data_IF_762973134509
#
_entry.id   IF_762973134509
#
_cell.length_a   1.000
_cell.length_b   1.000
_cell.length_c   1.000
_cell.angle_alpha   90.00
_cell.angle_beta   90.00
_cell.angle_gamma   90.00
#
_symmetry.space_group_name_H-M   'P 1'
#
loop_
_entity.id
_entity.type
_entity.pdbx_description
1 polymer ?
#
# COMPACT_ATOMS: atom_id res chain seq x y z
N UNK A 1 40.20 2.24 5.73
CA UNK A 1 40.09 2.60 4.66
C UNK A 1 40.26 4.63 3.88
N UNK A 2 40.82 4.91 2.85
CA UNK A 2 41.21 6.03 2.74
C UNK A 2 39.69 6.66 2.76
N UNK A 3 39.23 8.01 2.32
CA UNK A 3 38.44 8.80 2.00
C UNK A 3 37.61 8.74 0.87
N UNK A 4 38.71 8.63 -0.60
CA UNK A 4 38.89 8.29 -1.65
C UNK A 4 38.62 7.03 -2.14
N UNK A 5 38.48 6.02 -1.19
CA UNK A 5 38.21 4.61 -2.00
C UNK A 5 36.66 4.29 -1.95
N UNK A 6 36.00 5.29 -1.14
CA UNK A 6 34.82 4.99 -0.53
C UNK A 6 33.71 6.07 -1.65
N UNK A 7 34.63 7.18 -2.17
CA UNK A 7 34.43 7.92 -2.86
C UNK A 7 34.04 7.43 -4.26
N UNK A 8 34.75 6.48 -4.77
CA UNK A 8 35.47 6.00 -5.91
C UNK A 8 34.40 4.11 -5.61
N UNK A 9 33.68 3.79 -5.04
CA UNK A 9 32.93 2.72 -4.78
C UNK A 9 31.50 2.93 -4.76
N UNK A 10 31.44 4.32 -4.62
CA UNK A 10 30.08 5.11 -4.55
C UNK A 10 29.49 5.93 -5.78
N UNK A 11 30.69 6.24 -6.71
CA UNK A 11 30.39 6.30 -7.90
C UNK A 11 30.57 5.36 -8.88
N UNK A 12 30.98 3.48 -8.99
CA UNK A 12 30.84 2.69 -9.35
C UNK A 12 29.35 1.86 -9.25
N UNK A 13 28.75 2.78 -8.28
CA UNK A 13 27.35 1.83 -8.24
C UNK A 13 26.42 2.93 -8.89
N UNK A 14 26.94 3.92 -9.51
CA UNK A 14 25.67 4.90 -10.19
C UNK A 14 24.85 4.18 -11.34
N UNK A 15 25.41 3.15 -12.02
CA UNK A 15 24.40 2.53 -12.86
C UNK A 15 24.27 0.98 -12.92
N UNK A 16 23.73 0.81 -11.58
CA UNK A 16 22.99 -0.82 -11.82
C UNK A 16 21.54 -0.07 -11.92
N UNK A 17 21.51 -1.00 -13.06
CA UNK A 17 20.41 -1.49 -13.03
C UNK A 17 19.74 -2.72 -11.92
N UNK A 18 17.80 -2.59 -11.41
CA UNK A 18 17.55 -3.27 -10.32
C UNK A 18 16.58 -4.25 -11.04
N UNK A 19 17.62 -5.36 -11.22
CA UNK A 19 17.47 -6.17 -12.12
C UNK A 19 16.40 -7.68 -11.20
N UNK A 20 16.49 -7.61 -9.95
CA UNK A 20 15.39 -8.56 -8.59
C UNK A 20 14.99 -8.46 -7.82
N UNK A 21 14.20 -8.74 -7.33
CA UNK A 21 13.91 -8.56 -5.51
C UNK A 21 14.80 -8.51 -4.86
N UNK A 22 15.94 -9.02 -4.92
CA UNK A 22 16.87 -9.38 -4.13
C UNK A 22 17.86 -8.10 -4.45
N UNK A 23 17.53 -7.38 -5.42
CA UNK A 23 17.82 -5.89 -5.68
C UNK A 23 17.80 -4.67 -5.35
N UNK A 24 16.03 -4.67 -5.33
CA UNK A 24 14.90 -4.01 -5.24
C UNK A 24 15.63 -3.92 -3.37
N UNK A 25 15.56 -5.22 -2.68
CA UNK A 25 15.31 -5.20 -1.38
C UNK A 25 17.12 -4.83 -1.03
N UNK A 26 17.72 -5.19 -1.00
CA UNK A 26 19.43 -4.02 -1.09
C UNK A 26 19.19 -2.98 -1.34
N UNK A 27 18.42 -2.28 -2.65
CA UNK A 27 18.83 -0.88 -2.51
C UNK A 27 17.57 -0.39 -1.61
N UNK A 28 16.19 -0.67 -0.74
CA UNK A 28 15.45 -0.45 0.29
C UNK A 28 16.30 -0.13 1.38
N UNK A 29 17.68 -1.52 2.05
CA UNK A 29 18.04 -1.61 2.75
C UNK A 29 19.22 -1.02 3.10
N UNK A 30 20.27 -0.53 1.96
CA UNK A 30 20.88 0.05 1.63
C UNK A 30 20.90 1.72 2.39
N UNK A 31 20.28 1.72 2.99
CA UNK A 31 19.59 2.98 3.26
C UNK A 31 19.97 3.44 5.70
N UNK A 32 20.87 1.92 5.87
CA UNK A 32 21.55 1.98 7.16
C UNK A 32 22.27 0.58 7.20
N UNK A 33 23.27 -0.08 7.51
CA UNK A 33 23.72 -0.73 7.55
C UNK A 33 23.89 -1.23 9.23
N UNK A 34 23.51 -2.73 9.26
CA UNK A 34 24.25 -4.03 10.38
C UNK A 34 23.08 -4.93 10.71
N UNK A 35 22.54 -5.76 9.69
CA UNK A 35 21.71 -6.85 10.12
C UNK A 35 21.24 -8.04 8.90
N UNK A 36 22.64 -7.70 7.51
CA UNK A 36 21.84 -8.75 6.21
C UNK A 36 21.98 -10.23 6.78
N UNK A 37 22.79 -10.72 7.90
CA UNK A 37 22.66 -12.16 7.43
C UNK A 37 21.54 -13.03 8.03
N UNK A 38 21.33 -12.28 9.23
CA UNK A 38 19.75 -12.86 9.94
C UNK A 38 18.87 -12.94 9.01
N UNK A 39 18.55 -11.52 8.44
CA UNK A 39 17.21 -11.45 7.30
C UNK A 39 17.43 -12.74 6.24
N UNK A 40 18.45 -12.13 5.38
CA UNK A 40 18.67 -13.15 4.59
C UNK A 40 18.21 -14.80 4.88
N UNK A 41 18.54 -15.50 5.83
CA UNK A 41 17.95 -16.68 6.54
C UNK A 41 16.88 -16.80 6.20
N UNK A 42 15.99 -16.22 6.96
CA UNK A 42 14.85 -16.18 7.57
C UNK A 42 13.47 -15.92 5.70
N UNK A 43 14.21 -15.18 5.05
CA UNK A 43 13.64 -15.20 3.57
C UNK A 43 14.14 -16.16 2.79
N UNK A 44 14.74 -17.19 2.92
CA UNK A 44 14.97 -17.69 2.01
C UNK A 44 14.16 -19.08 2.89
N UNK A 45 13.94 -19.42 3.87
CA UNK A 45 13.19 -20.12 4.55
C UNK A 45 12.03 -19.78 3.64
N UNK A 46 11.04 -18.95 3.69
CA UNK A 46 10.01 -18.23 3.42
C UNK A 46 9.39 -18.25 1.94
N UNK A 47 10.85 -18.35 0.94
CA UNK A 47 10.95 -18.65 -0.29
C UNK A 47 10.40 -20.25 -0.55
N UNK A 48 11.85 -21.37 0.30
CA UNK A 48 10.73 -22.66 0.18
C UNK A 48 9.74 -23.01 0.82
N UNK A 49 9.29 -22.51 1.77
CA UNK A 49 7.60 -22.42 2.12
C UNK A 49 6.49 -22.44 1.08
N UNK A 50 6.95 -21.05 0.79
CA UNK A 50 6.07 -20.52 -0.49
C UNK A 50 6.15 -21.08 -2.42
N UNK A 51 7.01 -21.69 -2.23
CA UNK A 51 7.31 -22.93 -3.48
C UNK A 51 6.52 -23.87 -3.31
N UNK A 52 6.76 -24.82 -1.76
CA UNK A 52 6.17 -26.01 -1.76
C UNK A 52 4.20 -25.69 -1.58
N UNK A 53 4.13 -24.51 -1.05
CA UNK A 53 2.84 -23.89 -0.84
C UNK A 53 1.91 -24.06 -2.06
N UNK A 54 2.87 -23.20 -3.56
CA UNK A 54 2.31 -23.07 -4.95
C UNK A 54 2.65 -24.16 -5.52
N UNK A 55 3.87 -25.25 -5.12
CA UNK A 55 3.52 -26.57 -5.79
C UNK A 55 1.90 -27.80 -5.11
N UNK A 56 1.57 -27.52 -4.06
CA UNK A 56 0.08 -27.94 -3.59
C UNK A 56 -1.20 -26.87 -4.26
N UNK A 57 -1.04 -26.07 -4.59
CA UNK A 57 -1.84 -25.06 -5.21
C UNK A 57 -1.97 -25.34 -7.00
N UNK A 58 -2.64 -26.17 -7.47
CA UNK A 58 -2.20 -26.53 -8.77
C UNK A 58 -2.96 -24.98 -9.67
N UNK A 59 -2.05 -24.28 -10.09
CA UNK A 59 -2.25 -23.29 -10.42
C UNK A 59 -2.15 -22.85 -12.21
N UNK A 60 -1.53 -24.14 -13.11
CA UNK A 60 -1.77 -23.83 -14.68
C UNK A 60 -2.81 -23.52 -15.05
N UNK A 61 -3.78 -22.65 -14.98
CA UNK A 61 -4.80 -22.80 -15.71
C UNK A 61 -5.56 -21.44 -15.74
N UNK A 62 -5.08 -20.51 -14.87
CA UNK A 62 -5.67 -19.22 -14.57
C UNK A 62 -5.12 -18.09 -15.58
N UNK A 63 -3.62 -18.19 -16.61
CA UNK A 63 -3.69 -17.41 -17.34
C UNK A 63 -4.58 -17.07 -18.43
N UNK A 64 -5.80 -17.34 -18.19
CA UNK A 64 -6.57 -16.41 -19.39
C UNK A 64 -7.26 -15.72 -19.33
N UNK A 65 -7.64 -14.86 -18.37
CA UNK A 65 -8.99 -14.38 -17.80
C UNK A 65 -8.58 -12.99 -18.20
N UNK A 66 -9.21 -12.63 -19.50
CA UNK A 66 -9.16 -11.12 -20.15
C UNK A 66 -9.32 -9.71 -19.45
N UNK A 67 -8.81 -8.72 -18.84
CA UNK A 67 -8.77 -7.87 -18.77
C UNK A 67 -10.00 -6.69 -19.12
N UNK A 68 -11.46 -7.44 -19.84
CA UNK A 68 -12.50 -5.94 -20.00
C UNK A 68 -13.55 -6.47 -19.70
N UNK A 69 -13.50 -7.26 -18.60
CA UNK A 69 -14.87 -7.59 -18.09
C UNK A 69 -15.26 -6.46 -16.82
N UNK A 70 -16.22 -5.61 -17.16
CA UNK A 70 -16.76 -5.26 -15.77
C UNK A 70 -17.04 -6.42 -14.99
N UNK A 71 -16.48 -6.49 -13.36
CA UNK A 71 -17.03 -6.87 -12.91
C UNK A 71 -18.15 -7.22 -11.83
N UNK A 72 -19.49 -7.62 -12.67
CA UNK A 72 -20.99 -7.56 -12.29
C UNK A 72 -20.44 -8.48 -10.80
N UNK A 73 -21.32 -7.84 -9.87
CA UNK A 73 -21.44 -8.38 -8.61
C UNK A 73 -22.02 -9.42 -8.91
N UNK A 74 -21.13 -10.90 -8.02
CA UNK A 74 -22.13 -11.66 -8.19
C UNK A 74 -23.05 -11.55 -7.33
N UNK A 75 -24.95 -11.62 -7.59
CA UNK A 75 -25.61 -11.63 -6.52
C UNK A 75 -25.05 -13.13 -5.69
N UNK A 76 -25.42 -12.86 -4.65
CA UNK A 76 -25.03 -14.03 -3.63
C UNK A 76 -26.37 -14.88 -4.27
N UNK A 77 -26.37 -16.15 -5.21
CA UNK A 77 -26.76 -17.18 -5.19
C UNK A 77 -26.12 -18.19 -5.27
N UNK A 78 -26.44 -19.45 -4.21
CA UNK A 78 -26.03 -20.44 -3.41
C UNK A 78 -25.27 -21.35 -4.42
N UNK A 79 -24.41 -21.96 -3.96
CA UNK A 79 -24.01 -23.03 -4.83
C UNK A 79 -22.17 -22.80 -4.78
N UNK A 80 -21.63 -23.24 -3.49
CA UNK A 80 -20.26 -24.35 -3.65
C UNK A 80 -20.51 -25.10 -2.53
N UNK A 81 -20.66 -26.68 -3.29
CA UNK A 81 -20.75 -27.06 -2.36
C UNK A 81 -19.19 -27.76 -1.71
N UNK A 82 -18.91 -28.30 -0.97
CA UNK A 82 -18.02 -28.98 -0.24
C UNK A 82 -18.70 -30.20 0.40
N UNK A 83 -17.93 -31.14 0.42
CA UNK A 83 -18.72 -32.70 0.41
C UNK A 83 -19.10 -32.62 1.55
N UNK A 84 -20.28 -33.68 1.64
CA UNK A 84 -21.13 -34.07 2.64
C UNK A 84 -20.60 -34.08 4.20
N UNK A 85 -21.18 -33.67 5.12
CA UNK A 85 -21.93 -34.54 6.04
C UNK A 85 -23.11 -33.17 6.99
N UNK A 86 -24.05 -33.89 7.68
CA UNK A 86 -25.22 -33.97 7.73
C UNK A 86 -25.65 -33.00 9.34
N UNK A 87 -26.12 -30.99 8.96
CA UNK A 87 -26.79 -30.49 9.81
C UNK A 87 -27.85 -29.88 8.92
N UNK A 88 -29.48 -30.29 9.30
CA UNK A 88 -30.51 -29.43 8.71
C UNK A 88 -30.76 -28.64 10.40
N UNK A 89 -30.73 -27.51 10.56
CA UNK A 89 -31.26 -26.30 11.50
C UNK A 89 -32.17 -25.40 9.98
N UNK A 90 -33.06 -25.02 10.07
CA UNK A 90 -33.79 -23.28 10.51
C UNK A 90 -34.57 -22.75 9.78
N UNK A 91 -35.85 -22.54 9.26
CA UNK A 91 -36.63 -21.72 8.71
C UNK A 91 -36.12 -20.05 9.20
N UNK A 92 -35.56 -19.24 8.44
CA UNK A 92 -35.68 -17.68 8.65
C UNK A 92 -36.61 -16.84 8.43
N UNK A 93 -36.98 -16.68 9.53
CA UNK A 93 -38.08 -15.55 10.14
C UNK A 93 -37.40 -13.91 9.46
N UNK A 94 -38.44 -13.32 9.34
CA UNK A 94 -38.21 -11.99 8.18
C UNK A 94 -37.93 -11.27 9.78
N UNK A 95 -36.73 -11.34 9.79
CA UNK A 95 -36.30 -10.10 11.09
C UNK A 95 -34.85 -9.59 10.65
N UNK A 96 -34.70 -9.25 9.67
CA UNK A 96 -33.01 -8.75 9.14
C UNK A 96 -32.62 -6.91 9.18
N UNK A 97 -33.46 -6.53 9.92
CA UNK A 97 -33.32 -5.00 9.53
C UNK A 97 -32.60 -4.65 11.22
N UNK A 98 -32.09 -4.97 11.97
CA UNK A 98 -31.60 -4.73 12.88
C UNK A 98 -30.11 -4.64 13.36
N UNK A 99 -29.77 -5.92 12.01
CA UNK A 99 -28.15 -6.35 12.33
C UNK A 99 -27.38 -4.91 11.81
N UNK A 100 -28.11 -4.36 10.87
CA UNK A 100 -27.00 -3.45 9.90
C UNK A 100 -26.64 -2.31 10.88
N UNK A 101 -27.28 -1.45 11.53
CA UNK A 101 -27.17 -0.74 12.71
C UNK A 101 -26.12 -0.73 13.35
N UNK A 102 -26.57 -1.91 13.96
CA UNK A 102 -25.27 -2.53 15.35
C UNK A 102 -24.01 -2.64 14.64
N UNK A 103 -23.96 -3.12 13.17
CA UNK A 103 -22.53 -3.16 12.32
C UNK A 103 -21.92 -1.82 12.35
N UNK A 104 -22.79 -0.68 12.11
CA UNK A 104 -22.28 0.84 11.96
C UNK A 104 -21.67 0.98 13.02
N UNK A 105 -22.40 0.64 14.17
CA UNK A 105 -22.18 1.42 15.40
C UNK A 105 -20.40 0.43 16.15
N UNK A 106 -20.34 -0.71 15.44
CA UNK A 106 -19.27 -0.99 15.80
C UNK A 106 -17.90 -0.78 14.90
N UNK A 107 -18.43 -0.22 13.38
CA UNK A 107 -17.01 0.05 13.21
C UNK A 107 -16.78 1.72 13.34
N UNK A 108 -17.51 2.12 13.63
CA UNK A 108 -17.53 3.70 14.56
C UNK A 108 -16.86 3.34 15.39
N UNK A 109 -16.93 2.60 16.44
CA UNK A 109 -16.38 2.29 17.60
C UNK A 109 -14.56 2.03 17.28
N UNK A 110 -14.69 0.78 16.63
CA UNK A 110 -13.26 0.24 16.77
C UNK A 110 -12.35 1.51 15.57
N UNK A 111 -13.42 2.17 14.49
CA UNK A 111 -12.43 3.43 13.95
C UNK A 111 -11.74 4.20 14.63
N UNK A 112 -12.72 4.99 15.92
CA UNK A 112 -12.15 5.76 16.96
C UNK A 112 -11.30 5.12 18.00
N UNK A 113 -11.39 4.22 18.42
CA UNK A 113 -10.30 3.13 19.15
C UNK A 113 -9.02 2.74 18.83
N UNK A 114 -9.24 3.06 17.53
CA UNK A 114 -7.64 2.67 16.33
C UNK A 114 -6.83 4.41 15.96
N UNK A 115 -7.92 5.42 15.95
CA UNK A 115 -7.09 6.46 16.23
C UNK A 115 -6.91 7.25 17.51
N UNK A 116 -7.84 6.86 18.06
CA UNK A 116 -6.89 7.10 19.70
C UNK A 116 -6.11 6.56 20.37
N UNK A 117 -5.97 5.26 19.52
CA UNK A 117 -4.71 4.72 19.79
C UNK A 117 -3.51 5.26 19.35
N UNK A 118 -3.13 5.28 17.83
CA UNK A 118 -2.13 5.63 17.28
C UNK A 118 -2.26 7.46 17.30
N UNK A 119 -3.26 8.02 17.89
CA UNK A 119 -3.04 9.64 18.37
C UNK A 119 -2.20 9.82 19.65
N UNK A 120 -2.59 8.59 20.47
CA UNK A 120 -1.86 8.61 21.56
C UNK A 120 -0.30 8.19 22.18
N UNK A 121 0.09 7.22 21.25
CA UNK A 121 1.39 6.81 20.87
C UNK A 121 2.03 7.73 20.00
N UNK A 122 1.72 8.28 19.08
CA UNK A 122 2.57 8.63 17.86
C UNK A 122 2.09 9.74 17.68
N UNK A 123 1.42 10.73 18.40
CA UNK A 123 1.05 12.08 18.03
C UNK A 123 0.37 12.82 16.96
N UNK A 124 0.23 11.30 16.07
CA UNK A 124 -1.08 11.37 14.77
C UNK A 124 -2.52 11.48 14.76
N UNK A 125 -2.54 12.70 14.12
CA UNK A 125 -4.14 12.73 13.80
C UNK A 125 -4.65 12.24 12.40
N UNK A 126 -5.35 10.78 12.37
CA UNK A 126 -5.74 10.37 10.85
C UNK A 126 -7.46 10.65 10.70
N UNK A 127 -7.37 10.66 9.84
CA UNK A 127 -9.35 10.32 9.32
C UNK A 127 -9.74 11.65 10.05
N UNK A 128 -9.56 12.48 10.58
CA UNK A 128 -10.49 13.24 10.78
C UNK A 128 -11.19 14.42 9.76
N UNK A 129 -12.32 15.13 9.52
CA UNK A 129 -12.86 15.68 8.70
C UNK A 129 -12.51 16.84 8.44
N UNK A 130 -11.43 17.83 7.93
CA UNK A 130 -11.22 19.06 7.84
C UNK A 130 -12.59 20.16 6.94
N UNK A 131 -12.12 21.24 7.80
CA UNK A 131 -13.25 22.06 7.59
C UNK A 131 -13.10 22.73 5.89
N UNK A 132 -11.78 22.47 5.29
CA UNK A 132 -11.75 23.45 3.84
C UNK A 132 -12.00 21.77 2.84
N UNK A 133 -12.75 20.69 3.46
CA UNK A 133 -12.65 19.12 2.91
C UNK A 133 -11.84 18.60 3.03
N UNK A 134 -11.96 17.32 2.47
CA UNK A 134 -11.29 16.37 2.60
C UNK A 134 -10.98 15.33 4.41
N UNK A 135 -9.72 15.59 4.22
CA UNK A 135 -9.32 14.77 5.95
C UNK A 135 -7.89 14.76 6.41
N UNK A 136 -8.36 14.82 7.49
CA UNK A 136 -6.05 15.39 8.05
C UNK A 136 -5.25 13.92 7.21
N UNK A 137 -5.50 13.32 6.85
CA UNK A 137 -4.75 12.21 5.88
C UNK A 137 -3.95 13.19 5.09
N UNK A 138 -3.08 13.91 4.82
CA UNK A 138 -2.30 14.31 4.24
C UNK A 138 -0.83 13.60 4.00
N UNK A 139 -0.34 14.01 2.62
CA UNK A 139 0.77 12.98 2.11
C UNK A 139 1.86 12.96 3.21
N UNK A 140 2.31 14.27 3.88
CA UNK A 140 3.36 14.20 4.74
C UNK A 140 2.99 13.15 5.57
N UNK A 141 1.64 12.76 6.43
CA UNK A 141 1.09 11.89 7.67
C UNK A 141 1.17 10.50 6.56
N UNK A 142 1.00 10.37 5.68
CA UNK A 142 1.42 9.12 4.62
C UNK A 142 2.25 8.50 4.61
N UNK A 143 3.28 9.73 4.56
CA UNK A 143 4.82 9.32 4.40
C UNK A 143 5.46 8.99 5.66
N UNK A 144 5.05 9.56 7.16
CA UNK A 144 5.17 8.83 8.17
C UNK A 144 4.63 7.80 8.43
N UNK A 145 3.33 7.27 7.77
CA UNK A 145 2.85 5.86 8.21
C UNK A 145 3.62 4.85 7.49
N UNK A 146 3.95 5.22 6.54
CA UNK A 146 5.11 4.00 5.26
C UNK A 146 6.51 4.29 5.45
N UNK A 147 6.96 5.17 6.87
CA UNK A 147 9.01 4.82 7.05
C UNK A 147 8.61 3.69 8.29
N UNK A 148 8.95 2.85 7.57
CA UNK A 148 9.76 1.67 8.74
C UNK A 148 10.34 1.97 9.94
N UNK A 149 10.86 2.09 11.12
CA UNK A 149 11.96 2.28 11.80
C UNK A 149 12.72 1.20 12.12
N UNK A 150 13.67 0.90 13.01
CA UNK A 150 14.70 0.02 13.08
C UNK A 150 13.51 -0.73 13.92
N UNK A 151 14.15 -2.07 14.28
CA UNK A 151 13.31 -3.09 14.81
C UNK A 151 12.80 -2.68 16.43
N UNK A 152 13.71 -2.10 16.76
CA UNK A 152 13.35 -1.39 18.06
C UNK A 152 12.45 -0.51 18.51
N UNK A 153 11.74 0.51 17.66
CA UNK A 153 11.23 1.62 16.93
C UNK A 153 9.69 1.28 17.13
N UNK A 154 8.65 1.73 18.07
CA UNK A 154 7.49 1.46 17.84
C UNK A 154 6.96 2.53 16.43
N UNK A 155 6.57 2.06 15.45
CA UNK A 155 6.43 2.65 14.62
C UNK A 155 4.87 2.83 14.08
N UNK A 156 4.52 3.23 13.28
CA UNK A 156 2.57 3.07 12.68
C UNK A 156 2.15 1.62 12.26
N UNK A 157 3.19 0.78 11.82
CA UNK A 157 2.58 -0.61 11.89
C UNK A 157 2.82 -1.71 12.73
N UNK A 158 4.08 -1.15 13.73
CA UNK A 158 3.62 -1.48 15.00
C UNK A 158 2.38 -1.74 15.75
N UNK A 159 1.80 -0.02 15.90
CA UNK A 159 0.57 0.12 16.61
C UNK A 159 -0.65 -0.74 16.19
N UNK A 160 -0.56 -0.60 14.73
CA UNK A 160 -1.89 -1.25 13.94
C UNK A 160 -1.39 -2.53 13.91
N UNK A 161 -0.25 -2.84 14.15
CA UNK A 161 -0.25 -4.46 14.18
C UNK A 161 -0.72 -4.87 16.01
N UNK A 162 -1.01 -4.45 16.75
CA UNK A 162 -1.19 -4.43 18.45
C UNK A 162 -2.79 -5.11 18.64
N UNK A 163 -3.93 -4.16 17.38
CA UNK A 163 -5.01 -4.29 17.59
C UNK A 163 -5.58 -5.50 16.13
N UNK A 164 -4.35 -5.60 15.09
CA UNK A 164 -4.83 -6.73 14.03
C UNK A 164 -4.63 -7.90 14.49
N UNK A 165 -6.04 -8.91 14.06
CA UNK A 165 -5.70 -10.22 14.58
C UNK A 165 -4.95 -11.43 14.01
N UNK A 166 -3.91 -12.44 15.01
CA UNK A 166 -3.23 -12.81 14.88
C UNK A 166 -2.86 -13.33 12.85
N UNK A 167 -3.96 -14.28 12.95
CA UNK A 167 -3.99 -14.46 11.66
C UNK A 167 -3.90 -13.31 10.20
N UNK A 168 -3.84 -12.25 10.33
CA UNK A 168 -3.73 -11.32 9.31
C UNK A 168 -2.66 -10.40 9.61
N UNK A 169 -1.71 -11.07 11.13
CA UNK A 169 -0.46 -9.71 10.88
C UNK A 169 0.45 -10.34 9.96
N UNK A 170 0.75 -11.23 9.16
CA UNK A 170 1.63 -11.50 8.54
C UNK A 170 1.69 -10.86 7.26
N UNK A 171 0.03 -10.78 6.56
CA UNK A 171 -0.47 -10.60 5.44
C UNK A 171 0.28 -8.93 5.37
N UNK A 172 -0.60 -8.49 6.46
CA UNK A 172 -0.36 -6.69 6.70
C UNK A 172 0.87 -6.65 6.81
N UNK A 173 1.55 -7.11 7.48
CA UNK A 173 2.92 -6.77 7.59
C UNK A 173 3.71 -7.04 5.88
N UNK A 174 3.63 -7.58 5.06
CA UNK A 174 3.91 -7.99 3.59
C UNK A 174 3.29 -6.78 2.78
N UNK A 175 1.89 -6.48 2.94
CA UNK A 175 1.28 -5.59 1.81
C UNK A 175 1.70 -4.16 2.43
N UNK A 176 1.85 -4.00 3.99
CA UNK A 176 2.34 -2.45 4.23
C UNK A 176 3.71 -2.32 3.60
N UNK A 177 4.58 -3.35 3.77
CA UNK A 177 5.92 -2.86 3.55
C UNK A 177 5.88 -3.33 1.51
N UNK A 178 5.63 -3.63 1.44
CA UNK A 178 5.49 -3.84 -0.38
C UNK A 178 5.08 -2.85 -0.56
N UNK A 179 3.80 -2.13 -0.48
CA UNK A 179 3.31 -0.84 -0.65
C UNK A 179 4.17 0.00 -0.19
N UNK A 180 4.74 0.20 1.10
CA UNK A 180 5.90 1.29 1.09
C UNK A 180 6.66 1.62 -0.21
N UNK A 181 7.26 0.27 -0.18
CA UNK A 181 8.55 0.13 -1.60
C UNK A 181 7.68 0.69 -3.09
N UNK A 182 6.59 0.09 -3.05
CA UNK A 182 5.44 0.55 -4.58
C UNK A 182 5.60 2.04 -4.44
N UNK A 183 4.90 2.62 -3.44
CA UNK A 183 4.80 4.38 -3.65
C UNK A 183 6.43 4.63 -2.91
N UNK A 184 7.52 4.53 -3.08
CA UNK A 184 8.86 5.04 -3.26
C UNK A 184 9.55 4.91 -4.54
N UNK A 185 9.06 3.68 -5.16
CA UNK A 185 9.52 3.78 -6.66
C UNK A 185 8.86 4.85 -7.43
N UNK A 186 7.32 4.43 -7.36
CA UNK A 186 6.41 5.59 -7.86
C UNK A 186 6.92 7.03 -8.01
N UNK A 187 7.43 7.37 -6.64
CA UNK A 187 7.78 8.41 -6.20
C UNK A 187 8.98 9.07 -6.65
N UNK A 188 9.68 8.22 -6.82
CA UNK A 188 11.35 8.51 -7.78
C UNK A 188 11.67 8.90 -8.88
N UNK A 189 12.61 9.78 -8.75
CA UNK A 189 13.13 9.96 -10.85
C UNK A 189 13.95 8.59 -11.02
N UNK A 190 14.10 7.90 -10.66
CA UNK A 190 15.05 6.66 -11.02
C UNK A 190 14.34 5.78 -11.72
N UNK A 191 15.19 5.32 -12.46
CA UNK A 191 14.92 4.02 -13.57
C UNK A 191 14.63 3.00 -12.44
N UNK A 192 13.35 1.94 -13.05
CA UNK A 192 13.02 1.39 -12.65
C UNK A 192 12.81 -0.46 -13.58
N UNK A 193 13.15 -1.39 -13.36
CA UNK A 193 12.77 -2.61 -13.57
C UNK A 193 10.96 -2.94 -13.40
N UNK A 194 10.74 -2.40 -14.92
CA UNK A 194 8.86 -2.66 -14.65
C UNK A 194 8.42 -4.38 -14.98
N UNK A 195 9.12 -5.10 -15.13
CA UNK A 195 8.87 -6.37 -15.43
C UNK A 195 8.57 -7.21 -13.74
N UNK A 196 9.87 -6.57 -12.98
CA UNK A 196 9.71 -6.97 -11.57
C UNK A 196 9.03 -6.11 -10.73
N UNK A 197 8.38 -5.04 -11.40
CA UNK A 197 7.54 -4.16 -10.61
C UNK A 197 6.08 -4.94 -10.75
N UNK A 198 5.68 -5.27 -11.88
CA UNK A 198 4.24 -5.48 -12.31
C UNK A 198 4.40 -7.15 -11.62
N UNK A 199 5.13 -7.86 -11.30
CA UNK A 199 5.32 -9.38 -10.67
C UNK A 199 4.85 -9.12 -9.05
N UNK A 200 5.53 -7.74 -8.50
CA UNK A 200 5.53 -7.19 -7.28
C UNK A 200 3.40 -6.78 -6.74
N UNK A 201 3.67 -6.30 -7.60
CA UNK A 201 1.98 -5.71 -7.79
C UNK A 201 1.13 -6.59 -7.99
N UNK A 202 1.04 -7.45 -8.83
CA UNK A 202 0.43 -8.91 -9.22
C UNK A 202 0.39 -9.39 -7.73
N UNK A 203 1.60 -9.76 -7.18
CA UNK A 203 1.50 -10.43 -6.05
C UNK A 203 0.63 -9.84 -4.86
N UNK A 204 0.96 -8.72 -4.84
CA UNK A 204 0.19 -7.92 -3.95
C UNK A 204 -0.98 -8.02 -3.74
N UNK A 205 -1.99 -7.57 -5.32
CA UNK A 205 -3.37 -7.50 -5.32
C UNK A 205 -3.47 -8.68 -5.36
N UNK A 206 -3.32 -10.14 -5.38
CA UNK A 206 -3.45 -11.70 -5.20
C UNK A 206 -3.25 -11.51 -3.37
N UNK A 207 -2.43 -11.16 -3.00
CA UNK A 207 -2.48 -11.25 -1.72
C UNK A 207 -3.97 -10.61 -0.92
N UNK A 208 -3.75 -9.40 -1.13
CA UNK A 208 -5.10 -8.48 -1.13
C UNK A 208 -6.42 -9.44 -1.02
N UNK A 209 -6.56 -9.80 -1.93
CA UNK A 209 -8.28 -10.63 -2.17
C UNK A 209 -8.18 -11.75 -1.50
N UNK A 210 -6.55 -12.28 -1.40
CA UNK A 210 -6.74 -13.62 -0.47
C UNK A 210 -6.92 -13.60 0.94
N UNK A 211 -6.08 -12.55 1.73
CA UNK A 211 -6.07 -12.45 2.82
C UNK A 211 -7.22 -11.70 3.23
N UNK A 212 -7.90 -10.87 2.62
CA UNK A 212 -9.36 -9.80 2.87
C UNK A 212 -10.55 -10.01 1.87
N UNK A 213 -10.94 -10.92 1.53
CA UNK A 213 -11.97 -11.50 0.35
C UNK A 213 -13.13 -10.52 0.52
N UNK A 214 -13.71 -9.61 1.92
CA UNK A 214 -14.52 -9.08 1.98
C UNK A 214 -14.05 -7.87 1.76
N UNK A 215 -13.05 -7.15 1.87
CA UNK A 215 -12.41 -6.21 1.31
C UNK A 215 -13.01 -5.75 0.06
N UNK A 216 -13.09 -4.40 -0.08
CA UNK A 216 -13.23 -3.95 -1.42
C UNK A 216 -11.63 -2.80 -1.52
N UNK A 217 -11.22 -3.07 -2.82
CA UNK A 217 -9.94 -2.79 -3.30
C UNK A 217 -10.60 -1.12 -4.03
N UNK A 218 -10.00 -0.10 -3.61
CA UNK A 218 -10.28 0.94 -3.52
C UNK A 218 -9.88 1.48 -5.15
N UNK A 219 -10.48 1.85 -6.50
CA UNK A 219 -10.09 2.55 -7.40
C UNK A 219 -8.59 3.09 -7.53
N UNK A 220 -8.19 3.28 -6.43
CA UNK A 220 -6.60 4.43 -6.18
C UNK A 220 -5.81 2.55 -6.34
N UNK A 221 -6.01 2.37 -5.16
CA UNK A 221 -5.10 1.02 -5.31
C UNK A 221 -5.36 0.03 -6.61
N UNK A 222 -6.44 -0.52 -6.80
CA UNK A 222 -6.26 -1.21 -7.98
C UNK A 222 -5.55 -0.31 -9.68
N UNK A 223 -5.80 0.96 -9.66
CA UNK A 223 -4.97 1.74 -10.79
C UNK A 223 -3.39 1.49 -10.46
N UNK A 224 -3.32 1.66 -9.10
CA UNK A 224 -1.60 1.30 -9.03
C UNK A 224 -1.38 0.43 -8.99
N UNK A 225 -1.77 -0.44 -8.41
CA UNK A 225 -1.17 -2.15 -8.61
C UNK A 225 -1.30 -2.49 -10.11
N UNK A 226 -2.66 -2.18 -11.02
CA UNK A 226 -2.69 -2.92 -12.06
C UNK A 226 -2.09 -1.75 -13.34
N UNK A 227 -1.90 -0.98 -13.06
CA UNK A 227 -1.61 0.04 -14.32
C UNK A 227 0.25 0.70 -14.28
N UNK A 228 0.09 0.91 -12.55
CA UNK A 228 1.63 1.61 -12.43
C UNK A 228 3.33 0.68 -13.38
N UNK A 229 3.47 0.26 -13.53
CA UNK A 229 4.27 -0.86 -14.32
C UNK A 229 4.32 -0.63 -15.72
N UNK A 230 2.86 -0.27 -16.19
CA UNK A 230 2.82 0.05 -17.83
C UNK A 230 2.61 1.60 -17.64
N UNK A 231 2.55 2.49 -16.92
CA UNK A 231 2.49 4.09 -17.03
C UNK A 231 3.57 4.09 -16.88
N UNK A 232 4.87 3.69 -15.93
CA UNK A 232 6.26 3.70 -16.02
C UNK A 232 7.21 3.76 -16.87
N UNK A 233 6.58 2.20 -17.90
CA UNK A 233 7.61 1.79 -18.86
C UNK A 233 7.15 2.89 -20.04
N UNK A 234 5.50 2.71 -20.32
CA UNK A 234 5.38 3.51 -21.41
C UNK A 234 5.28 4.90 -21.76
N UNK A 235 5.01 5.40 -20.41
CA UNK A 235 5.25 7.16 -20.61
C UNK A 235 6.13 7.83 -19.75
N UNK A 236 7.13 7.28 -19.45
CA UNK A 236 8.18 8.00 -18.50
C UNK A 236 9.52 7.13 -18.63
N UNK A 237 9.86 6.10 -20.01
CA UNK A 237 10.97 5.25 -20.59
C UNK A 237 11.66 5.11 -19.13
N UNK A 238 10.67 3.94 -18.41
CA UNK A 238 10.84 2.84 -17.35
C UNK A 238 11.58 3.56 -16.02
N UNK A 239 10.96 5.68 -16.21
CA UNK A 239 11.42 6.22 -14.82
C UNK A 239 10.22 6.29 -13.78
N UNK A 240 10.68 6.56 -12.58
CA UNK A 240 9.40 6.53 -11.52
C UNK A 240 8.92 8.00 -11.97
N UNK A 241 7.97 8.40 -10.75
CA UNK A 241 6.54 9.71 -12.02
C UNK A 241 6.56 10.41 -10.97
N UNK A 242 8.07 10.97 -10.23
CA UNK A 242 7.81 12.17 -9.36
C UNK A 242 7.94 13.25 -10.43
N UNK A 243 8.79 13.53 -11.31
CA UNK A 243 8.35 14.20 -12.23
C UNK A 243 7.13 14.91 -12.92
N UNK A 244 6.21 14.06 -12.73
CA UNK A 244 4.80 14.05 -13.29
C UNK A 244 3.90 13.90 -12.27
N UNK A 245 4.32 14.40 -11.17
CA UNK A 245 3.32 15.15 -9.64
C UNK A 245 2.79 15.81 -9.83
N UNK A 246 1.91 16.25 -9.38
CA UNK A 246 0.81 17.02 -8.96
C UNK A 246 1.05 17.73 -7.60
N UNK A 247 1.89 17.36 -6.75
CA UNK A 247 2.64 17.69 -5.56
C UNK A 247 2.95 19.28 -5.76
N UNK A 248 3.16 19.64 -7.16
CA UNK A 248 4.32 20.78 -7.15
C UNK A 248 3.00 21.96 -7.39
N UNK A 249 2.21 21.41 -8.37
CA UNK A 249 0.89 22.46 -8.42
C UNK A 249 0.51 23.10 -7.17
N UNK A 250 -0.06 22.11 -6.44
CA UNK A 250 -0.45 21.92 -4.90
C UNK A 250 0.31 23.16 -3.84
N UNK A 251 1.47 22.69 -4.14
CA UNK A 251 2.70 23.72 -3.27
C UNK A 251 2.27 25.57 -3.56
N UNK A 252 2.11 25.44 -4.88
CA UNK A 252 1.97 26.72 -5.85
C UNK A 252 1.18 27.36 -5.25
N UNK A 253 -0.24 26.43 -5.22
CA UNK A 253 -1.37 27.27 -4.38
C UNK A 253 -1.42 27.94 -3.04
N UNK A 254 0.05 27.66 -2.07
CA UNK A 254 0.22 28.21 -0.68
C UNK A 254 0.65 29.49 -1.66
N UNK A 255 1.57 29.57 -2.69
CA UNK A 255 2.58 30.85 -2.66
C UNK A 255 1.54 31.70 -3.23
N UNK A 256 0.48 31.42 -4.11
CA UNK A 256 -0.54 32.09 -4.70
C UNK A 256 -1.65 32.64 -3.61
N UNK A 257 -2.21 32.27 -2.81
CA UNK A 257 -2.80 32.91 -1.42
C UNK A 257 -2.11 33.34 -0.82
N UNK A 258 -0.79 33.58 -0.66
CA UNK A 258 0.44 34.06 0.29
C UNK A 258 0.14 35.60 -0.49
N UNK A 259 0.32 35.30 -2.38
CA UNK A 259 0.77 36.74 -2.64
C UNK A 259 -0.74 37.52 -2.69
N UNK A 260 -1.97 36.96 -3.04
CA UNK A 260 -2.72 37.46 -3.20
C UNK A 260 -3.41 37.92 -1.62
N UNK A 261 -3.32 37.89 -0.53
CA UNK A 261 -2.93 38.06 0.61
C UNK A 261 -1.98 39.22 0.85
N UNK A 262 -0.87 39.50 0.42
CA UNK A 262 0.70 39.93 1.28
C UNK A 262 0.55 41.46 -0.22
N UNK A 263 0.84 40.97 -1.01
CA UNK A 263 1.43 41.38 -2.49
C UNK A 263 0.53 41.87 -3.59
N UNK A 264 -0.88 41.66 -3.39
CA UNK A 264 -1.97 41.87 -4.68
C UNK A 264 -1.88 43.24 -4.11
N UNK A 265 -2.19 44.30 -5.49
CA UNK A 265 -2.88 45.63 -5.10
C UNK A 265 -4.36 44.65 -4.61
N UNK A 266 -5.02 45.59 -3.54
CA UNK A 266 -6.68 45.56 -3.35
C UNK A 266 -7.58 45.99 -4.34
N UNK A 267 -7.84 45.65 -5.07
CA UNK A 267 -8.65 45.94 -5.80
C UNK A 267 -10.48 45.82 -5.44
N UNK A 268 -11.53 46.13 -5.35
CA UNK A 268 -12.73 45.71 -5.43
C UNK A 268 -12.51 44.64 -6.38
N UNK A 269 -13.40 43.72 -6.35
CA UNK A 269 -13.46 42.32 -6.91
C UNK A 269 -14.71 42.62 -8.08
N UNK A 270 -13.97 42.91 -9.25
CA UNK A 270 -14.79 43.35 -10.80
C UNK A 270 -15.80 42.25 -10.79
N UNK A 271 -17.17 42.52 -10.35
CA UNK A 271 -18.03 41.23 -10.30
C UNK A 271 -18.14 40.92 -11.91
N UNK A 272 -17.87 39.28 -11.82
CA UNK A 272 -17.95 39.23 -13.37
C UNK A 272 -18.77 38.88 -13.35
#
# INVERSE_FOLDING_TARGET
MNNKDAYMFLTAQKNKTITSLASLFIVLNNLEETEHDTVRRKFSTLREDRREYLKRADITTWNAIPFHTPLKRPRLSAGYQCSDEVMVIGSVSSSQSTSVFEDFSMVTRAKTFITSLIKDNLNIIIDIPSTQGGTTTTGNLVRRCLIRKDDNDQDFLYWVLTVTPSEFKPHRIEIHTCLGAILRIYNSSRRVDTEELALVCSNIYQSILCAFPWANVSPTLHKLLARAPEIISMFNDGHGLENISEEGLEASNKYIRRYRDRLARKFHLKKI
#
